data_IF_024460049078
#
_entry.id   IF_024460049078
#
_cell.length_a   1.000
_cell.length_b   1.000
_cell.length_c   1.000
_cell.angle_alpha   90.00
_cell.angle_beta   90.00
_cell.angle_gamma   90.00
#
_symmetry.space_group_name_H-M   'P 1'
#
loop_
_entity.id
_entity.type
_entity.pdbx_description
1 polymer ?
#
# COMPACT_ATOMS: atom_id res chain seq x y z
N UNK A 1 1.45 12.27 11.34
CA UNK A 1 -0.11 11.75 10.95
C UNK A 1 -1.34 12.64 10.72
N UNK A 2 -1.75 13.03 9.41
CA UNK A 2 -3.35 13.72 9.68
C UNK A 2 -4.30 12.67 10.37
N UNK A 3 -4.78 13.23 11.90
CA UNK A 3 -5.13 12.47 13.10
C UNK A 3 -6.36 11.72 12.66
N UNK A 4 -7.38 11.89 11.62
CA UNK A 4 -8.67 10.76 10.76
C UNK A 4 -7.92 10.59 9.56
N UNK A 5 -6.99 9.96 9.28
CA UNK A 5 -7.24 9.31 8.18
C UNK A 5 -6.58 7.58 8.38
N UNK A 6 -7.81 6.69 7.72
CA UNK A 6 -8.23 5.53 7.91
C UNK A 6 -7.28 4.27 6.60
N UNK A 7 -7.03 5.21 5.78
CA UNK A 7 -6.13 4.81 4.94
C UNK A 7 -5.74 5.71 3.65
N UNK A 8 -4.39 6.00 3.83
CA UNK A 8 -3.31 6.34 3.08
C UNK A 8 -2.54 5.49 2.02
N UNK A 9 -2.23 5.62 0.50
CA UNK A 9 -1.92 5.29 0.12
C UNK A 9 -0.74 6.13 -0.92
N UNK A 10 0.57 6.02 -1.05
CA UNK A 10 1.30 6.98 -1.51
C UNK A 10 2.34 5.96 -2.06
N UNK A 11 2.30 6.40 -3.40
CA UNK A 11 3.26 5.66 -4.31
C UNK A 11 4.15 7.18 -4.99
N UNK A 12 5.70 6.88 -4.89
CA UNK A 12 6.74 7.72 -5.54
C UNK A 12 8.26 7.29 -5.88
N UNK A 13 8.40 7.45 -6.73
CA UNK A 13 9.77 7.41 -7.74
C UNK A 13 11.03 6.55 -6.90
N UNK A 14 11.72 6.50 -7.23
CA UNK A 14 13.19 5.66 -6.35
C UNK A 14 14.04 6.88 -5.53
N UNK A 15 13.19 8.24 -6.18
CA UNK A 15 14.16 9.33 -5.36
C UNK A 15 13.09 9.84 -4.33
N UNK A 16 12.23 9.35 -3.64
CA UNK A 16 10.70 9.46 -3.27
C UNK A 16 9.99 11.18 -3.56
N UNK A 17 10.34 11.10 -5.15
CA UNK A 17 9.12 12.09 -5.53
C UNK A 17 7.87 11.55 -5.89
N UNK A 18 6.52 12.03 -5.24
CA UNK A 18 5.57 11.63 -5.14
C UNK A 18 4.84 11.51 -6.75
N UNK A 19 4.52 10.19 -7.26
CA UNK A 19 3.75 10.08 -8.26
C UNK A 19 2.06 10.38 -8.01
N UNK A 20 1.50 9.48 -7.11
CA UNK A 20 0.51 9.33 -6.82
C UNK A 20 0.06 8.75 -5.72
N UNK A 21 -1.43 10.01 -5.25
CA UNK A 21 -1.11 9.94 -3.35
C UNK A 21 -2.95 9.00 -3.19
N UNK A 22 -3.29 8.14 -2.37
CA UNK A 22 -4.85 8.69 -2.41
C UNK A 22 -5.17 8.38 -0.09
N UNK A 23 -5.92 9.15 -0.10
CA UNK A 23 -6.45 9.76 1.48
C UNK A 23 -7.34 9.20 1.58
N UNK A 24 -7.88 8.70 2.69
CA UNK A 24 -9.44 8.37 3.08
C UNK A 24 -9.58 9.01 4.52
N UNK A 25 -10.13 9.85 4.35
CA UNK A 25 -10.79 10.41 6.04
C UNK A 25 -11.59 9.52 6.68
N UNK A 26 -11.46 9.66 8.05
CA UNK A 26 -12.20 8.71 8.91
C UNK A 26 -14.16 9.05 8.85
N UNK A 27 -14.17 10.26 7.95
CA UNK A 27 -15.86 11.10 7.61
C UNK A 27 -15.93 10.52 6.25
N UNK A 28 -14.97 10.21 5.70
CA UNK A 28 -15.19 9.12 4.10
C UNK A 28 -14.44 10.31 2.98
N UNK A 29 -14.36 11.49 3.29
CA UNK A 29 -13.38 11.93 2.44
C UNK A 29 -11.98 12.01 1.57
N UNK A 30 -12.20 11.37 0.50
CA UNK A 30 -11.20 10.61 -0.07
C UNK A 30 -10.26 11.86 -1.21
N UNK A 31 -9.43 12.24 -1.03
CA UNK A 31 -8.37 12.97 -1.71
C UNK A 31 -7.36 12.30 -2.63
N UNK A 32 -7.72 12.35 -3.97
CA UNK A 32 -6.52 11.92 -5.13
C UNK A 32 -5.35 13.05 -5.50
N UNK A 33 -4.70 12.63 -5.19
CA UNK A 33 -3.18 13.29 -6.32
C UNK A 33 -2.31 12.93 -7.06
N UNK A 34 -1.70 13.44 -7.94
CA UNK A 34 -1.25 13.26 -9.02
C UNK A 34 -0.18 14.39 -9.06
N UNK A 35 1.53 14.32 -8.94
CA UNK A 35 2.46 14.87 -9.10
C UNK A 35 2.02 16.14 -8.25
N UNK A 36 2.21 16.00 -7.20
CA UNK A 36 1.65 16.75 -6.17
C UNK A 36 0.44 17.97 -6.50
N UNK A 37 -0.50 17.94 -7.40
CA UNK A 37 -1.07 18.46 -7.81
C UNK A 37 -3.10 17.93 -7.38
N UNK A 38 -3.63 18.44 -6.44
CA UNK A 38 -4.83 17.77 -6.02
C UNK A 38 -5.90 17.67 -7.12
N UNK A 39 -6.28 16.69 -7.55
CA UNK A 39 -6.99 16.37 -8.70
C UNK A 39 -8.50 15.90 -8.76
N UNK A 40 -8.67 15.37 -7.57
CA UNK A 40 -10.51 14.66 -7.13
C UNK A 40 -10.51 14.20 -5.69
N UNK A 41 -11.38 15.03 -5.57
CA UNK A 41 -12.11 14.82 -4.05
C UNK A 41 -13.19 14.14 -4.08
N UNK A 42 -14.13 13.17 -3.34
CA UNK A 42 -14.91 12.30 -3.55
C UNK A 42 -15.43 11.78 -2.24
N UNK A 43 -16.62 11.63 -1.88
CA UNK A 43 -17.16 11.30 -1.02
C UNK A 43 -17.89 10.01 -0.27
N UNK A 44 -17.26 9.12 0.13
CA UNK A 44 -17.88 8.07 0.45
C UNK A 44 -19.04 7.31 1.42
N UNK A 45 -19.66 6.67 1.05
CA UNK A 45 -20.65 6.77 3.02
C UNK A 45 -19.72 6.00 3.51
N UNK A 46 -20.39 6.15 4.66
CA UNK A 46 -19.83 5.43 6.34
C UNK A 46 -19.45 4.06 6.14
N UNK A 47 -20.90 3.67 5.13
CA UNK A 47 -20.41 1.73 5.10
C UNK A 47 -19.04 1.40 4.30
N UNK A 48 -18.57 2.35 3.21
CA UNK A 48 -17.50 1.75 2.71
C UNK A 48 -16.41 2.31 3.61
N UNK A 49 -16.38 3.13 4.53
CA UNK A 49 -14.92 3.77 5.31
C UNK A 49 -14.98 2.20 6.07
N UNK A 50 -16.30 2.01 6.88
CA UNK A 50 -16.23 0.90 7.42
C UNK A 50 -15.63 -0.62 7.16
N UNK A 51 -16.30 -0.45 5.66
CA UNK A 51 -15.69 -1.82 4.78
C UNK A 51 -14.03 -1.63 4.78
N UNK A 52 -13.67 -0.13 4.16
CA UNK A 52 -11.94 -0.21 4.30
C UNK A 52 -11.72 -1.04 5.86
N UNK A 53 -11.80 -0.43 6.94
CA UNK A 53 -11.47 -0.97 7.77
C UNK A 53 -11.59 -2.72 8.32
N UNK A 54 -12.22 -2.76 7.72
CA UNK A 54 -13.13 -4.54 8.13
C UNK A 54 -11.78 -4.82 7.73
N UNK A 55 -11.67 -4.47 6.28
CA UNK A 55 -10.37 -5.35 5.60
C UNK A 55 -9.30 -5.54 6.23
N UNK A 56 -9.10 -4.34 6.62
CA UNK A 56 -7.67 -4.47 7.61
C UNK A 56 -7.60 -5.24 8.33
N UNK A 57 -8.52 -5.27 9.25
CA UNK A 57 -9.37 -6.24 10.14
C UNK A 57 -9.38 -7.58 9.82
N UNK A 58 -9.61 -8.47 8.46
CA UNK A 58 -9.32 -9.18 8.01
C UNK A 58 -7.72 -9.58 7.98
N UNK A 59 -7.05 -8.97 7.54
CA UNK A 59 -5.30 -9.00 7.38
C UNK A 59 -4.74 -8.88 8.24
N UNK A 60 -5.02 -9.01 9.77
CA UNK A 60 -4.54 -8.42 11.20
C UNK A 60 -2.99 -8.66 11.01
N UNK A 61 -2.35 -9.45 10.75
CA UNK A 61 -1.00 -9.88 10.57
C UNK A 61 -0.05 -8.57 9.67
N UNK A 62 -1.24 -7.97 8.84
CA UNK A 62 -0.16 -6.71 8.11
C UNK A 62 0.47 -5.67 9.61
N UNK A 63 -0.87 -5.73 10.32
CA UNK A 63 -0.70 -4.67 11.42
C UNK A 63 0.46 -4.50 12.59
N UNK A 64 1.36 -5.66 12.56
CA UNK A 64 2.59 -6.22 13.60
C UNK A 64 4.01 -6.30 12.35
N UNK A 65 3.57 -5.65 11.02
CA UNK A 65 4.63 -6.01 10.59
C UNK A 65 6.20 -4.56 10.26
N UNK A 66 7.00 -4.48 10.38
CA UNK A 66 8.47 -3.31 10.06
C UNK A 66 8.41 -3.58 8.70
N UNK A 67 8.26 -2.44 7.92
CA UNK A 67 9.18 -2.10 7.05
C UNK A 67 10.54 -2.79 6.50
N UNK A 68 11.16 -2.95 7.23
CA UNK A 68 12.30 -3.84 7.23
C UNK A 68 12.20 -4.92 6.75
N UNK A 69 11.29 -5.71 7.19
CA UNK A 69 10.85 -7.30 7.23
C UNK A 69 10.12 -7.27 6.42
N UNK A 70 9.67 -6.30 5.62
CA UNK A 70 8.79 -6.98 4.27
C UNK A 70 9.76 -7.42 3.30
N UNK A 71 9.61 -8.38 2.62
CA UNK A 71 10.34 -9.05 1.48
C UNK A 71 10.48 -8.04 0.35
N UNK A 72 11.77 -8.24 0.04
CA UNK A 72 11.75 -6.64 -1.40
C UNK A 72 12.54 -6.92 -2.17
N UNK A 73 11.86 -7.37 -3.12
CA UNK A 73 12.89 -7.39 -4.73
C UNK A 73 14.60 -6.82 -4.85
N UNK A 74 14.94 -7.61 -5.37
CA UNK A 74 16.60 -7.32 -5.13
C UNK A 74 17.07 -6.38 -6.32
N UNK A 75 15.93 -5.00 -6.89
CA UNK A 75 16.03 -3.68 -7.17
C UNK A 75 15.60 -3.01 -6.62
N UNK A 76 16.13 -1.73 -6.35
CA UNK A 76 16.29 -0.93 -5.32
C UNK A 76 16.02 0.79 -6.82
N UNK A 77 15.84 0.63 -7.40
CA UNK A 77 15.57 1.28 -8.69
C UNK A 77 14.13 0.90 -9.02
N UNK A 78 13.31 2.44 -9.57
CA UNK A 78 11.40 1.81 -9.66
C UNK A 78 10.74 2.46 -8.74
N UNK A 79 10.04 2.53 -8.00
CA UNK A 79 8.70 2.83 -7.43
C UNK A 79 9.36 2.67 -5.53
N UNK A 80 8.48 3.56 -4.86
CA UNK A 80 8.30 3.46 -3.70
C UNK A 80 7.04 3.29 -3.08
N UNK A 81 6.28 2.38 -2.78
CA UNK A 81 5.40 2.03 -1.75
C UNK A 81 5.37 2.67 -0.31
N UNK A 82 4.50 3.20 -0.31
CA UNK A 82 4.12 3.73 1.16
C UNK A 82 2.69 3.64 1.57
N UNK A 83 2.07 3.17 2.78
CA UNK A 83 0.95 2.37 3.10
C UNK A 83 0.74 2.86 4.44
N UNK A 84 -0.76 3.79 4.92
CA UNK A 84 -0.98 3.60 6.31
C UNK A 84 -2.30 3.21 6.30
N UNK A 85 -2.15 1.52 7.31
CA UNK A 85 -3.30 1.02 7.41
C UNK A 85 -4.41 1.38 8.52
N UNK A 86 -5.36 1.49 8.71
CA UNK A 86 -6.24 1.45 10.13
C UNK A 86 -7.22 0.53 10.35
N UNK A 87 -7.48 -0.43 11.58
CA UNK A 87 -8.09 -1.50 11.15
C UNK A 87 -9.73 -0.99 11.95
N UNK A 88 -10.61 -1.28 12.24
CA UNK A 88 -11.42 -1.40 12.95
C UNK A 88 -11.44 -1.03 14.38
N UNK A 89 -10.65 -1.47 14.92
CA UNK A 89 -9.90 -1.25 16.38
C UNK A 89 -9.26 -0.39 17.03
N UNK A 90 -8.95 0.18 15.95
CA UNK A 90 -7.93 1.72 15.73
C UNK A 90 -6.33 1.29 15.87
N UNK A 91 -5.92 0.02 15.61
CA UNK A 91 -4.54 0.25 15.42
C UNK A 91 -4.45 0.25 13.60
N UNK A 92 -3.12 0.77 13.62
CA UNK A 92 -2.62 1.47 12.63
C UNK A 92 -1.20 1.00 12.18
N UNK A 93 -1.14 1.18 11.40
CA UNK A 93 0.07 0.36 10.54
C UNK A 93 1.08 1.03 9.60
N UNK A 94 2.38 1.78 9.49
CA UNK A 94 2.77 2.11 8.30
C UNK A 94 4.19 1.47 7.95
N UNK A 95 3.76 1.15 6.70
CA UNK A 95 4.66 0.59 5.59
C UNK A 95 5.59 1.09 4.67
N UNK A 96 6.29 0.85 3.98
CA UNK A 96 6.99 1.15 3.12
C UNK A 96 7.77 0.22 2.45
N UNK A 97 7.75 -0.20 1.21
CA UNK A 97 8.50 -1.54 0.36
C UNK A 97 8.71 -0.90 -1.26
N UNK A 98 10.33 -1.32 -1.62
CA UNK A 98 10.39 -0.49 -2.87
C UNK A 98 9.63 -1.91 -3.78
N UNK A 99 9.41 -1.45 -5.05
CA UNK A 99 8.66 -2.45 -6.04
C UNK A 99 8.08 -3.81 -5.54
N UNK A 100 6.98 -3.26 -4.60
CA UNK A 100 6.74 -4.40 -4.15
C UNK A 100 4.91 -5.17 -4.96
N UNK A 101 5.01 -4.57 -5.95
CA UNK A 101 3.80 -5.01 -7.49
C UNK A 101 4.66 -5.63 -7.81
N UNK A 102 5.51 -5.99 -7.72
CA UNK A 102 6.41 -7.12 -8.32
C UNK A 102 6.26 -8.79 -7.55
N UNK A 103 5.75 -8.84 -6.72
CA UNK A 103 5.04 -9.90 -6.20
C UNK A 103 4.20 -10.39 -7.06
N UNK A 104 3.76 -9.87 -8.27
CA UNK A 104 2.52 -10.35 -8.95
C UNK A 104 3.87 -11.27 -10.37
N UNK A 105 5.18 -10.55 -10.11
CA UNK A 105 5.89 -11.13 -11.61
C UNK A 105 6.41 -12.46 -11.42
N UNK A 106 5.84 -13.62 -11.93
CA UNK A 106 7.03 -14.55 -11.93
C UNK A 106 7.60 -14.95 -12.55
N UNK A 107 8.88 -15.63 -11.03
CA UNK A 107 10.61 -16.12 -11.34
C UNK A 107 11.06 -14.70 -10.67
N UNK A 108 10.50 -13.45 -9.92
CA UNK A 108 11.08 -12.58 -9.61
C UNK A 108 12.01 -13.02 -8.14
N UNK A 109 12.90 -12.67 -8.02
CA UNK A 109 13.80 -13.12 -6.74
C UNK A 109 13.80 -12.01 -5.81
N UNK A 110 13.24 -12.29 -4.19
CA UNK A 110 12.84 -11.37 -3.58
C UNK A 110 14.25 -11.82 -2.06
N UNK A 111 14.39 -10.62 -1.54
CA UNK A 111 15.22 -10.77 -0.42
C UNK A 111 14.40 -11.09 0.81
N UNK A 112 14.50 -11.54 2.08
CA UNK A 112 13.82 -11.50 3.48
C UNK A 112 13.59 -9.91 3.88
N UNK A 113 14.11 -8.93 3.58
CA UNK A 113 14.07 -7.77 4.12
C UNK A 113 14.89 -6.74 3.41
N UNK A 114 14.52 -5.64 3.96
CA UNK A 114 14.94 -4.39 3.24
C UNK A 114 16.35 -4.38 4.02
N UNK A 115 17.76 -4.58 2.79
CA UNK A 115 18.95 -4.66 3.12
C UNK A 115 19.43 -6.02 3.84
N UNK A 116 18.41 -6.87 3.87
CA UNK A 116 19.08 -8.71 4.46
C UNK A 116 19.64 -9.01 3.05
N UNK A 117 21.01 -9.41 3.55
CA UNK A 117 22.27 -9.63 2.78
C UNK A 117 21.55 -11.42 2.60
N UNK A 118 20.79 -11.85 1.56
CA UNK A 118 20.60 -13.71 1.49
C UNK A 118 21.97 -14.09 1.51
N UNK A 119 21.42 -15.47 1.70
CA UNK A 119 22.47 -16.71 1.24
C UNK A 119 22.51 -16.61 0.02
N UNK A 120 23.80 -17.07 -0.50
CA UNK A 120 23.82 -17.45 -1.77
C UNK A 120 22.73 -18.50 -2.46
N UNK A 121 21.44 -18.66 -2.74
CA UNK A 121 20.77 -19.94 -3.66
C UNK A 121 19.97 -19.93 -2.36
N UNK A 122 19.29 -19.09 -1.68
CA UNK A 122 18.23 -18.97 -0.76
C UNK A 122 16.64 -18.69 -1.95
N UNK A 123 15.53 -19.61 -1.89
CA UNK A 123 14.15 -18.91 -2.13
C UNK A 123 13.84 -18.37 -1.38
N UNK A 124 13.31 -16.67 -1.50
CA UNK A 124 12.68 -16.61 -0.59
C UNK A 124 11.12 -16.09 -1.53
N UNK A 125 10.03 -17.07 -1.04
CA UNK A 125 8.61 -16.45 -0.92
C UNK A 125 8.11 -15.33 -0.25
N UNK A 126 7.85 -14.16 -1.25
CA UNK A 126 7.44 -12.92 -0.13
C UNK A 126 6.13 -13.06 0.03
N UNK A 127 6.00 -13.79 1.44
CA UNK A 127 5.03 -13.99 1.91
C UNK A 127 3.72 -12.53 2.72
N UNK A 128 4.63 -11.80 3.53
CA UNK A 128 4.67 -10.47 3.74
C UNK A 128 3.84 -9.73 3.00
N UNK A 129 4.44 -9.02 2.00
CA UNK A 129 4.70 -8.59 0.89
C UNK A 129 3.45 -8.78 0.03
N UNK A 130 2.93 -10.08 -0.15
CA UNK A 130 1.60 -10.52 -0.71
C UNK A 130 0.49 -10.40 -0.25
N UNK A 131 0.71 -10.53 1.18
CA UNK A 131 -0.61 -9.84 2.19
C UNK A 131 -0.48 -8.76 1.94
N UNK A 132 0.63 -7.91 2.34
CA UNK A 132 0.26 -5.84 2.20
C UNK A 132 -0.26 -5.81 0.86
N UNK A 133 -0.22 -6.41 -0.36
CA UNK A 133 -0.31 -5.96 -1.79
C UNK A 133 -1.93 -6.79 -1.64
N UNK A 134 -2.20 -7.83 -1.45
CA UNK A 134 -3.60 -8.48 -1.37
C UNK A 134 -4.60 -7.48 -0.40
N UNK A 135 -3.89 -6.90 0.87
CA UNK A 135 -4.81 -6.22 1.66
C UNK A 135 -5.07 -4.72 0.80
N UNK A 136 -4.18 -4.25 -0.27
CA UNK A 136 -4.22 -2.72 -0.41
C UNK A 136 -5.50 -3.18 -1.70
N UNK A 137 -4.82 -4.16 -2.50
CA UNK A 137 -6.03 -4.20 -3.79
C UNK A 137 -7.12 -4.42 -3.44
N UNK A 138 -7.82 -5.30 -2.29
CA UNK A 138 -8.76 -5.62 -1.38
C UNK A 138 -9.29 -3.80 -1.15
N UNK A 139 -9.23 -3.14 -0.69
CA UNK A 139 -9.09 -1.41 -0.60
C UNK A 139 -9.10 -0.79 -1.99
N UNK A 140 -8.45 -0.86 -2.67
CA UNK A 140 -8.48 -0.47 -4.01
C UNK A 140 -9.65 -0.69 -5.23
N UNK A 141 -10.20 -2.05 -4.85
CA UNK A 141 -11.19 -2.53 -5.27
C UNK A 141 -12.38 -1.73 -5.07
N UNK A 142 -12.72 -1.68 -3.37
CA UNK A 142 -13.18 -1.07 -3.20
C UNK A 142 -13.41 0.73 -3.24
N UNK A 143 -12.19 1.29 -3.52
CA UNK A 143 -12.34 2.59 -4.01
C UNK A 143 -12.33 3.01 -5.61
N UNK A 144 -12.34 1.90 -5.85
CA UNK A 144 -12.56 2.26 -7.73
C UNK A 144 -14.18 1.90 -8.02
N UNK A 145 -14.54 0.60 -6.61
CA UNK A 145 -16.34 0.33 -6.89
C UNK A 145 -17.02 2.15 -6.50
N UNK A 146 -16.51 2.39 -6.00
CA UNK A 146 -16.60 3.93 -5.57
C UNK A 146 -16.19 5.48 -6.25
N UNK A 147 -15.36 5.33 -7.27
CA UNK A 147 -15.47 6.46 -8.40
C UNK A 147 -13.82 6.83 -8.08
N UNK A 148 -12.94 6.16 -7.58
CA UNK A 148 -11.71 6.87 -7.93
C UNK A 148 -10.85 6.07 -8.72
N UNK A 149 -10.46 6.97 -9.42
CA UNK A 149 -9.65 6.27 -11.04
C UNK A 149 -8.92 5.19 -10.83
N UNK A 150 -8.35 4.41 -11.24
CA UNK A 150 -7.90 3.04 -10.49
C UNK A 150 -6.24 3.56 -11.17
N UNK A 151 -5.64 4.75 -12.02
CA UNK A 151 -4.66 5.17 -11.48
C UNK A 151 -3.75 5.35 -10.55
N UNK A 152 -4.79 5.77 -9.98
CA UNK A 152 -3.88 6.42 -8.88
C UNK A 152 -3.49 4.95 -7.08
N UNK A 153 -4.13 4.29 -7.59
CA UNK A 153 -3.97 2.60 -7.00
C UNK A 153 -3.20 1.89 -7.75
N UNK A 154 -2.36 2.29 -8.90
CA UNK A 154 -1.05 1.49 -9.07
C UNK A 154 0.07 1.31 -8.16
N UNK A 155 0.34 -0.06 -7.91
CA UNK A 155 1.57 -0.75 -7.78
C UNK A 155 2.75 -0.54 -8.26
N UNK A 156 2.74 -0.35 -9.17
CA UNK A 156 4.25 -0.38 -10.27
C UNK A 156 3.80 1.10 -11.47
N UNK A 157 4.63 1.36 -12.14
CA UNK A 157 4.71 2.28 -13.38
C UNK A 157 3.97 2.45 -14.51
N UNK A 158 3.28 1.44 -14.47
CA UNK A 158 2.48 1.13 -15.72
C UNK A 158 1.82 1.93 -15.97
#
# INVERSE_FOLDING_TARGET
MRENIVFDYLLANAWGLPLCRVSVSEDGFVQCQENRENTQGLQLEKAEVDKIKSIVSEHTHILDYDSKELESPDVFDGVMNFFDFEASDGRKVNLMAFNIGEVKTPGMSFSKGLLEEGELDEIVVPVKAMEVVKTFEEIAATLVANGVDAKYLRLTYA
#
